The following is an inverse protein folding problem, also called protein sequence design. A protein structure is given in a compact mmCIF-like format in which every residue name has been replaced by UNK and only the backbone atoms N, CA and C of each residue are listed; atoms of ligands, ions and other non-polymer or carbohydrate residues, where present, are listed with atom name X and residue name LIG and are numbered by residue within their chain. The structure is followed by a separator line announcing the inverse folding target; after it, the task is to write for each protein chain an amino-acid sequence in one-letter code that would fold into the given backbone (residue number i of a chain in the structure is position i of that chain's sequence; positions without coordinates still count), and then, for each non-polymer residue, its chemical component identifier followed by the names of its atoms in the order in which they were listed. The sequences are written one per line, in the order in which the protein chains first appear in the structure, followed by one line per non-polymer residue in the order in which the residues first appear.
data_IF_293891306064
#
_entry.id   IF_293891306064
#
_cell.length_a   1.000
_cell.length_b   1.000
_cell.length_c   1.000
_cell.angle_alpha   90.00
_cell.angle_beta   90.00
_cell.angle_gamma   90.00
#
_symmetry.space_group_name_H-M   'P 1'
#
loop_
_entity.id
_entity.type
_entity.pdbx_description
1 polymer ?
#
# COMPACT_ATOMS: atom_id res chain seq x y z
N UNK A 1 -32.14 33.86 6.83
CA UNK A 1 -31.15 34.87 5.41
C UNK A 1 -29.77 33.16 5.57
N UNK A 2 -29.62 32.33 4.78
CA UNK A 2 -28.69 31.33 4.38
C UNK A 2 -27.58 32.59 4.14
N UNK A 3 -26.56 32.55 4.69
CA UNK A 3 -25.27 32.99 4.11
C UNK A 3 -24.47 31.98 3.31
N UNK A 4 -25.07 32.24 2.19
CA UNK A 4 -24.12 31.64 0.94
C UNK A 4 -23.00 32.22 1.17
N UNK A 5 -21.71 31.08 1.47
CA UNK A 5 -20.24 31.45 1.52
C UNK A 5 -19.83 31.67 0.05
N UNK A 6 -19.69 32.76 -0.24
CA UNK A 6 -19.44 33.17 -1.83
C UNK A 6 -18.24 31.45 -2.36
N UNK A 7 -18.72 31.76 -2.94
CA UNK A 7 -17.69 30.46 -3.86
C UNK A 7 -18.44 28.71 -3.63
N UNK A 8 -19.19 28.34 -3.00
CA UNK A 8 -19.75 26.87 -2.49
C UNK A 8 -21.06 27.29 -3.64
N UNK A 9 -20.76 26.30 -4.66
CA UNK A 9 -21.39 25.97 -5.85
C UNK A 9 -21.87 24.60 -5.74
N UNK A 10 -23.07 24.09 -6.22
CA UNK A 10 -23.50 22.24 -6.22
C UNK A 10 -22.16 21.74 -7.26
N UNK A 11 -21.97 22.26 -8.31
CA UNK A 11 -20.36 21.61 -8.99
C UNK A 11 -19.33 21.38 -8.15
N UNK A 12 -19.10 22.41 -7.51
CA UNK A 12 -17.89 22.44 -6.81
C UNK A 12 -17.85 21.11 -5.96
N UNK A 13 -18.98 21.17 -4.68
CA UNK A 13 -19.32 20.31 -3.49
C UNK A 13 -18.83 19.12 -4.20
N UNK A 14 -19.50 19.02 -5.43
CA UNK A 14 -19.22 17.45 -5.84
C UNK A 14 -18.26 17.39 -6.14
N UNK A 15 -17.17 18.09 -6.91
CA UNK A 15 -15.70 17.50 -6.88
C UNK A 15 -14.99 17.43 -5.69
N UNK A 16 -15.33 18.72 -4.62
CA UNK A 16 -14.52 18.43 -3.11
C UNK A 16 -15.57 16.80 -2.62
N UNK A 17 -16.05 16.60 -2.83
CA UNK A 17 -16.85 14.87 -1.90
C UNK A 17 -16.10 13.52 -2.88
N UNK A 18 -15.92 14.20 -4.31
CA UNK A 18 -15.22 13.04 -4.73
C UNK A 18 -13.70 12.90 -4.54
N UNK A 19 -13.24 14.04 -4.69
CA UNK A 19 -11.55 14.29 -3.74
C UNK A 19 -11.65 13.63 -2.38
N UNK A 20 -12.66 14.21 -1.47
CA UNK A 20 -12.89 13.37 -0.65
C UNK A 20 -12.66 12.16 -0.19
N UNK A 21 -13.81 11.41 -0.91
CA UNK A 21 -13.89 9.98 -1.43
C UNK A 21 -12.23 9.42 -1.91
N UNK A 22 -11.66 9.79 -2.46
CA UNK A 22 -10.82 9.01 -3.30
C UNK A 22 -9.59 9.27 -2.21
N UNK A 23 -9.49 10.53 -1.11
CA UNK A 23 -8.19 10.56 -0.11
C UNK A 23 -8.89 9.09 0.91
N UNK A 24 -10.10 9.29 1.05
CA UNK A 24 -10.68 7.85 2.14
C UNK A 24 -10.07 6.89 1.77
N UNK A 25 -10.64 6.34 0.57
CA UNK A 25 -10.14 5.64 0.01
C UNK A 25 -8.60 5.21 0.25
N UNK A 26 -7.71 5.83 -0.28
CA UNK A 26 -6.84 5.48 -0.54
C UNK A 26 -6.08 5.53 1.16
N UNK A 27 -6.66 6.07 2.16
CA UNK A 27 -6.22 5.99 3.44
C UNK A 27 -6.57 4.48 4.11
N UNK A 28 -7.78 4.09 3.88
CA UNK A 28 -8.16 3.06 4.09
C UNK A 28 -7.65 1.75 3.60
N UNK A 29 -7.04 2.25 2.27
CA UNK A 29 -6.76 1.10 1.62
C UNK A 29 -4.88 0.79 2.00
N UNK A 30 -4.05 2.00 2.56
CA UNK A 30 -2.95 1.44 2.53
C UNK A 30 -2.68 1.91 4.41
N UNK A 31 -3.46 2.45 5.27
CA UNK A 31 -3.15 1.80 6.52
C UNK A 31 -4.35 1.04 7.40
N UNK A 32 -5.70 0.69 6.65
CA UNK A 32 -6.39 0.09 7.10
C UNK A 32 -6.90 -1.24 7.12
N UNK A 33 -6.54 -1.23 6.39
CA UNK A 33 -7.85 -2.60 5.78
C UNK A 33 -6.39 -3.70 4.21
N UNK A 34 -5.84 -3.15 3.82
CA UNK A 34 -4.22 -3.35 2.98
C UNK A 34 -3.56 -4.33 3.55
N UNK A 35 -3.52 -5.66 3.46
CA UNK A 35 -2.34 -6.60 3.78
C UNK A 35 -1.03 -6.49 2.26
N UNK A 36 -1.47 -6.31 1.10
CA UNK A 36 -0.11 -6.32 0.26
C UNK A 36 0.10 -5.48 -0.47
N UNK A 37 1.15 -4.72 -0.51
CA UNK A 37 1.67 -3.82 -0.82
C UNK A 37 2.85 -3.98 -2.27
N UNK A 38 3.04 -3.02 -3.00
CA UNK A 38 4.10 -2.79 -3.94
C UNK A 38 5.63 -3.59 -3.46
N UNK A 39 5.91 -4.48 -4.11
CA UNK A 39 7.09 -4.93 -3.60
C UNK A 39 7.96 -4.92 -4.99
N UNK A 40 7.42 -3.72 -5.76
CA UNK A 40 8.65 -2.83 -6.91
C UNK A 40 7.91 -1.71 -7.08
N UNK A 41 8.87 -0.78 -7.41
CA UNK A 41 8.32 0.65 -7.76
C UNK A 41 6.67 1.12 -8.65
N UNK A 42 6.06 1.55 -7.86
CA UNK A 42 4.48 1.67 -8.30
C UNK A 42 4.36 1.81 -9.69
N UNK A 43 3.40 1.71 -10.71
CA UNK A 43 3.25 2.29 -11.94
C UNK A 43 3.16 3.46 -12.51
N UNK A 44 3.78 4.56 -11.84
CA UNK A 44 3.75 5.81 -11.28
C UNK A 44 3.13 6.20 -12.72
N UNK A 45 4.04 5.94 -14.12
CA UNK A 45 3.42 6.58 -15.04
C UNK A 45 2.25 6.50 -15.27
N UNK A 46 1.46 5.01 -15.62
CA UNK A 46 0.08 4.66 -15.34
C UNK A 46 -0.70 5.75 -14.68
N UNK A 47 -0.30 5.58 -13.43
CA UNK A 47 -1.01 6.48 -12.19
C UNK A 47 -1.22 7.79 -12.72
N UNK A 48 0.00 8.19 -13.33
CA UNK A 48 -0.04 10.03 -13.52
C UNK A 48 -1.09 10.65 -14.94
N UNK A 49 -1.29 8.78 -16.12
CA UNK A 49 -1.96 9.16 -17.05
C UNK A 49 -3.04 9.32 -16.34
N UNK A 50 -4.09 8.60 -15.95
CA UNK A 50 -4.86 8.02 -15.25
C UNK A 50 -5.22 9.58 -14.63
N UNK A 51 -4.43 9.74 -13.21
CA UNK A 51 -5.05 11.01 -12.89
C UNK A 51 -5.72 11.86 -13.68
N UNK A 52 -4.54 12.31 -14.82
CA UNK A 52 -4.50 13.83 -15.14
C UNK A 52 -5.92 13.21 -16.75
N UNK A 53 -5.80 12.14 -16.90
CA UNK A 53 -7.65 11.88 -17.44
C UNK A 53 -8.08 12.22 -16.93
N UNK A 54 -8.49 11.70 -15.73
CA UNK A 54 -9.88 11.97 -14.76
C UNK A 54 -9.76 13.50 -14.32
N UNK A 55 -8.83 13.97 -13.64
CA UNK A 55 -8.84 15.78 -13.51
C UNK A 55 -8.88 16.08 -14.78
N UNK A 56 -8.68 16.19 -16.32
CA UNK A 56 -8.80 16.79 -17.46
C UNK A 56 -10.99 16.84 -17.64
N UNK A 57 -11.72 15.33 -17.05
CA UNK A 57 -13.04 15.19 -17.64
C UNK A 57 -13.57 16.11 -16.29
N UNK A 58 -12.97 16.15 -14.97
CA UNK A 58 -13.52 17.43 -13.80
C UNK A 58 -13.57 18.62 -14.25
N UNK A 59 -11.98 19.07 -14.87
CA UNK A 59 -12.15 20.46 -15.57
C UNK A 59 -12.98 20.82 -16.60
N UNK A 60 -13.18 20.03 -17.46
CA UNK A 60 -13.99 19.91 -18.26
C UNK A 60 -15.86 20.33 -17.98
N UNK A 61 -16.07 19.43 -17.05
CA UNK A 61 -17.61 18.93 -16.18
C UNK A 61 -17.66 20.93 -15.71
N UNK A 62 -16.80 21.47 -14.98
CA UNK A 62 -16.65 23.00 -14.31
C UNK A 62 -17.10 23.84 -15.53
N UNK A 63 -16.06 23.91 -16.46
CA UNK A 63 -16.23 25.08 -17.42
C UNK A 63 -17.61 24.78 -18.05
N UNK A 64 -18.12 23.52 -18.18
CA UNK A 64 -19.43 23.74 -19.03
C UNK A 64 -20.38 24.40 -17.91
N UNK A 65 -20.29 23.57 -16.48
CA UNK A 65 -21.28 23.71 -15.48
C UNK A 65 -21.26 25.66 -14.89
N UNK A 66 -19.78 25.75 -15.04
CA UNK A 66 -19.71 27.50 -14.13
C UNK A 66 -18.75 28.21 -14.85
N UNK A 67 -18.89 28.83 -16.37
CA UNK A 67 -18.17 29.22 -17.05
C UNK A 67 -17.88 30.41 -16.42
N UNK A 68 -18.34 31.23 -15.57
CA UNK A 68 -17.78 32.24 -14.81
C UNK A 68 -16.47 32.15 -14.36
N UNK A 69 -16.51 30.84 -13.61
CA UNK A 69 -15.79 30.42 -12.39
C UNK A 69 -14.21 30.72 -12.42
N UNK A 70 -13.36 31.56 -11.93
CA UNK A 70 -11.83 31.58 -12.46
C UNK A 70 -10.94 30.77 -11.71
N UNK A 71 -11.89 29.81 -10.47
CA UNK A 71 -10.92 28.79 -9.84
C UNK A 71 -11.02 27.49 -10.47
N UNK A 72 -11.44 27.08 -11.34
CA UNK A 72 -11.66 25.51 -12.02
C UNK A 72 -10.52 25.05 -12.03
N UNK A 73 -9.10 25.66 -12.55
CA UNK A 73 -8.06 25.20 -12.44
C UNK A 73 -7.64 24.68 -11.31
N UNK A 74 -7.47 25.49 -10.23
CA UNK A 74 -7.51 24.90 -8.60
C UNK A 74 -8.02 23.26 -8.48
N UNK A 75 -9.65 23.30 -8.54
CA UNK A 75 -10.40 22.04 -8.51
C UNK A 75 -9.73 21.20 -9.24
N UNK A 76 -9.38 21.49 -10.33
CA UNK A 76 -9.25 20.76 -11.09
C UNK A 76 -7.45 19.88 -10.66
N UNK A 77 -6.55 20.80 -10.20
CA UNK A 77 -5.60 20.49 -9.99
C UNK A 77 -5.76 19.16 -8.27
N UNK A 78 -6.60 20.00 -7.65
CA UNK A 78 -6.96 18.75 -6.64
C UNK A 78 -7.54 17.59 -7.18
N UNK A 79 -8.38 17.73 -8.06
CA UNK A 79 -8.97 16.05 -8.59
C UNK A 79 -8.00 14.89 -9.12
N UNK A 80 -6.71 16.16 -9.74
CA UNK A 80 -5.79 15.44 -10.07
C UNK A 80 -5.04 14.59 -8.77
N UNK A 81 -4.45 15.29 -7.59
CA UNK A 81 -4.30 14.76 -6.20
C UNK A 81 -4.92 13.86 -5.81
N UNK A 82 -6.69 13.65 -5.85
CA UNK A 82 -7.36 12.95 -5.10
C UNK A 82 -7.19 11.40 -6.33
N UNK A 83 -7.46 11.98 -7.80
CA UNK A 83 -6.91 10.48 -8.64
C UNK A 83 -5.77 9.96 -8.79
N UNK A 84 -4.41 10.85 -7.97
CA UNK A 84 -3.52 9.91 -7.90
C UNK A 84 -3.51 9.22 -6.91
N UNK A 85 -4.19 9.58 -5.83
CA UNK A 85 -4.15 8.60 -4.70
C UNK A 85 -4.88 7.23 -4.43
N UNK A 86 -6.21 7.79 -5.62
CA UNK A 86 -6.95 6.48 -5.33
C UNK A 86 -6.87 5.78 -6.71
N UNK A 87 -5.53 5.93 -7.64
CA UNK A 87 -5.22 5.19 -8.40
C UNK A 87 -4.39 4.51 -8.09
N UNK A 88 -3.24 4.93 -7.05
CA UNK A 88 -2.26 3.85 -6.49
C UNK A 88 -3.04 2.88 -5.57
N UNK A 89 -3.51 3.34 -4.97
CA UNK A 89 -4.89 2.32 -4.29
C UNK A 89 -5.39 1.03 -5.23
N UNK A 90 -6.07 1.52 -5.96
CA UNK A 90 -6.94 0.62 -6.71
C UNK A 90 -6.24 0.04 -7.75
N UNK A 91 -5.07 0.18 -8.35
CA UNK A 91 -3.91 -0.57 -8.99
C UNK A 91 -3.63 -2.08 -8.17
N UNK A 92 -3.15 -1.99 -6.77
CA UNK A 92 -2.97 -3.43 -6.20
C UNK A 92 -4.39 -4.07 -6.57
N UNK A 93 -5.78 -3.42 -6.39
CA UNK A 93 -6.63 -4.27 -6.33
C UNK A 93 -7.33 -4.87 -7.76
N UNK A 94 -6.92 -4.37 -8.95
CA UNK A 94 -6.64 -4.87 -10.12
C UNK A 94 -5.80 -5.86 -10.13
N UNK A 95 -4.62 -5.61 -10.18
CA UNK A 95 -3.82 -6.28 -9.68
C UNK A 95 -4.32 -7.71 -9.29
N UNK A 96 -4.25 -7.53 -8.13
CA UNK A 96 -5.38 -8.91 -7.42
C UNK A 96 -6.23 -9.34 -7.47
N UNK A 97 -7.16 -8.83 -8.52
CA UNK A 97 -8.65 -9.81 -9.40
C UNK A 97 -7.85 -9.86 -10.65
N UNK A 98 -7.30 -9.86 -11.17
CA UNK A 98 -6.75 -10.08 -12.43
C UNK A 98 -5.51 -11.34 -12.25
N UNK A 99 -4.93 -11.85 -11.06
CA UNK A 99 -4.12 -12.69 -10.55
C UNK A 99 -5.02 -14.34 -10.98
N UNK A 100 -3.87 -14.97 -11.45
CA UNK A 100 -4.81 -16.84 -11.44
C UNK A 100 -3.36 -17.58 -10.58
N UNK A 101 -2.38 -16.83 -10.44
CA UNK A 101 -1.39 -17.81 -9.12
C UNK A 101 -1.56 -17.64 -7.89
N UNK A 102 -1.92 -16.45 -7.22
CA UNK A 102 -2.47 -16.50 -6.20
C UNK A 102 -0.81 -16.24 -4.92
N UNK A 103 -0.83 -16.27 -3.65
CA UNK A 103 0.32 -15.61 -3.15
C UNK A 103 1.42 -17.48 -3.36
N UNK A 104 2.37 -16.73 -3.66
CA UNK A 104 3.55 -17.62 -3.08
C UNK A 104 4.69 -17.66 -2.40
N UNK A 105 5.25 -18.37 -1.38
CA UNK A 105 6.25 -18.52 -0.82
C UNK A 105 7.57 -18.43 -1.45
N UNK A 106 8.46 -17.58 -1.49
CA UNK A 106 10.26 -17.06 -1.94
C UNK A 106 11.23 -17.28 -0.66
N UNK A 107 11.84 -17.52 -0.51
CA UNK A 107 12.96 -17.66 0.23
C UNK A 107 13.69 -16.19 -0.22
N UNK A 108 14.35 -15.42 0.80
CA UNK A 108 14.73 -14.60 0.90
C UNK A 108 16.34 -14.72 1.75
N UNK A 109 17.37 -13.80 1.27
CA UNK A 109 18.43 -13.79 2.07
C UNK A 109 18.73 -12.25 2.57
N UNK A 110 18.86 -11.68 3.37
CA UNK A 110 19.76 -10.31 4.16
C UNK A 110 20.80 -10.02 3.20
N UNK A 111 21.18 -8.93 1.91
CA UNK A 111 21.91 -8.72 1.87
C UNK A 111 22.95 -7.56 2.42
N UNK A 112 24.05 -7.30 2.14
CA UNK A 112 25.06 -6.27 3.37
C UNK A 112 24.81 -4.76 3.09
N UNK A 113 24.08 -4.98 1.81
CA UNK A 113 23.00 -3.11 1.31
C UNK A 113 21.59 -3.23 2.51
N UNK A 114 21.57 -4.50 3.23
CA UNK A 114 20.05 -4.35 4.37
C UNK A 114 18.67 -4.83 2.99
N UNK A 115 19.20 -5.30 2.04
CA UNK A 115 17.84 -5.33 0.74
C UNK A 115 17.76 -6.78 0.87
N UNK A 116 16.78 -7.56 1.41
CA UNK A 116 16.25 -8.76 1.18
C UNK A 116 16.36 -9.11 -0.19
N UNK A 117 17.48 -10.31 -0.66
CA UNK A 117 17.50 -10.74 -1.72
C UNK A 117 17.10 -12.19 -2.25
N UNK A 118 16.73 -12.40 -3.35
CA UNK A 118 16.31 -13.79 -3.43
C UNK A 118 17.50 -14.76 -4.97
N UNK A 119 17.41 -15.73 -4.70
CA UNK A 119 18.12 -16.46 -6.41
C UNK A 119 16.97 -16.89 -7.37
N UNK A 120 15.89 -16.29 -6.89
CA UNK A 120 14.53 -16.78 -7.65
C UNK A 120 14.12 -15.49 -8.58
N UNK A 121 13.51 -15.28 -9.79
CA UNK A 121 13.13 -14.65 -10.37
C UNK A 121 11.82 -13.41 -9.62
N UNK A 122 12.49 -13.07 -8.33
CA UNK A 122 11.41 -12.25 -7.98
C UNK A 122 12.20 -10.91 -7.76
N UNK A 123 11.29 -10.06 -7.35
CA UNK A 123 12.20 -8.32 -7.16
C UNK A 123 12.81 -8.42 -5.38
N UNK A 124 14.17 -7.54 -5.22
CA UNK A 124 14.11 -7.41 -4.44
C UNK A 124 13.56 -7.01 -3.21
N UNK A 125 13.72 -6.88 -2.01
CA UNK A 125 12.53 -6.47 -1.02
C UNK A 125 13.47 -5.36 0.21
N UNK A 126 13.12 -4.10 -0.10
CA UNK A 126 13.52 -3.13 0.48
C UNK A 126 12.57 -2.75 2.01
N UNK A 127 12.37 -3.99 2.51
CA UNK A 127 11.54 -3.55 3.98
C UNK A 127 12.67 -3.55 5.09
N UNK A 128 13.62 -3.28 5.13
CA UNK A 128 14.48 -3.22 6.41
C UNK A 128 14.46 -2.12 7.03
N UNK A 129 14.18 -1.96 8.24
CA UNK A 129 13.88 -0.44 9.12
C UNK A 129 14.73 -0.32 9.92
N UNK A 130 15.90 0.59 10.21
CA UNK A 130 17.12 0.05 10.69
C UNK A 130 16.80 1.24 12.28
N UNK A 131 15.64 1.27 11.89
CA UNK A 131 15.35 1.90 13.56
C UNK A 131 14.19 1.40 14.56
N UNK A 132 14.03 0.29 13.73
CA UNK A 132 12.99 -0.74 14.29
C UNK A 132 13.85 -2.12 15.20
N UNK A 133 13.67 -2.36 16.31
CA UNK A 133 14.03 -3.56 16.99
C UNK A 133 13.53 -4.56 16.24
N UNK A 134 12.88 -5.10 16.18
CA UNK A 134 12.12 -6.40 15.46
C UNK A 134 13.28 -6.68 14.38
N UNK A 135 13.68 -5.80 13.68
CA UNK A 135 14.31 -5.54 12.04
C UNK A 135 15.94 -5.83 11.98
N UNK A 136 16.15 -4.83 13.06
CA UNK A 136 18.08 -4.94 14.06
C UNK A 136 18.13 -6.64 14.40
N UNK A 137 17.16 -7.40 14.89
CA UNK A 137 17.53 -8.99 15.23
C UNK A 137 18.43 -9.76 14.10
N UNK A 138 18.07 -9.68 12.77
CA UNK A 138 18.59 -10.11 11.16
C UNK A 138 20.03 -9.45 11.44
N UNK A 139 20.45 -10.69 10.72
CA UNK A 139 22.29 -10.48 10.41
C UNK A 139 22.39 -10.72 8.84
N UNK A 140 23.51 -9.66 7.73
CA UNK A 140 23.74 -10.05 6.85
C UNK A 140 23.80 -11.64 6.43
N UNK A 141 23.16 -12.24 5.91
CA UNK A 141 23.01 -13.64 5.14
C UNK A 141 22.02 -14.41 6.31
N UNK A 142 21.29 -14.02 7.09
CA UNK A 142 20.10 -14.62 7.61
C UNK A 142 19.29 -14.63 6.59
N UNK A 143 18.02 -15.77 6.71
CA UNK A 143 17.12 -16.04 5.07
C UNK A 143 15.69 -15.67 6.20
N UNK A 144 14.83 -15.12 5.49
CA UNK A 144 13.42 -15.25 5.84
C UNK A 144 12.35 -15.51 4.29
N UNK A 145 11.15 -16.20 4.95
CA UNK A 145 10.61 -16.36 4.00
C UNK A 145 9.07 -15.27 3.38
N UNK A 146 9.18 -14.94 2.68
CA UNK A 146 7.88 -13.64 1.95
C UNK A 146 7.16 -14.26 0.92
N UNK A 147 5.87 -13.66 1.37
CA UNK A 147 4.48 -14.20 0.40
C UNK A 147 4.80 -12.82 -0.64
N UNK A 148 4.86 -13.54 -1.94
CA UNK A 148 4.80 -12.19 -2.84
C UNK A 148 3.84 -13.13 -4.03
N UNK A 149 3.27 -12.21 -4.62
CA UNK A 149 2.10 -12.59 -5.71
C UNK A 149 2.51 -11.69 -7.03
N UNK A 150 2.20 -12.02 -8.29
CA UNK A 150 3.11 -11.01 -9.39
C UNK A 150 0.87 -11.63 -9.81
N UNK A 151 0.32 -10.10 -10.01
CA UNK A 151 -1.25 -10.12 -10.58
C UNK A 151 -1.29 -10.08 -11.77
N UNK A 152 -2.05 -9.76 -12.52
CA UNK A 152 -2.48 -10.50 -13.52
C UNK A 152 -1.88 -8.98 -14.73
N UNK A 153 -1.77 -7.53 -13.74
CA UNK A 153 -1.55 -6.65 -14.84
C UNK A 153 0.81 -6.69 -14.73
N UNK A 154 1.44 -7.47 -13.96
CA UNK A 154 2.40 -7.97 -13.73
C UNK A 154 3.16 -7.25 -12.83
N UNK A 155 2.60 -6.59 -12.18
CA UNK A 155 3.30 -5.87 -10.86
C UNK A 155 3.18 -6.93 -9.48
N UNK A 156 4.52 -6.70 -8.89
CA UNK A 156 4.69 -7.78 -7.65
C UNK A 156 4.23 -7.12 -6.79
N UNK A 157 3.45 -7.62 -5.81
CA UNK A 157 3.16 -7.25 -4.46
C UNK A 157 3.67 -8.12 -3.43
N UNK A 158 4.06 -7.65 -2.08
CA UNK A 158 4.33 -8.49 -0.92
C UNK A 158 2.89 -8.53 -0.11
N UNK A 159 2.92 -9.38 0.50
CA UNK A 159 2.10 -9.92 2.25
C UNK A 159 2.84 -9.66 3.43
N UNK A 160 2.25 -8.52 3.77
CA UNK A 160 2.71 -7.78 4.92
C UNK A 160 2.26 -8.11 6.15
N UNK A 161 0.97 -8.98 5.76
CA UNK A 161 0.25 -9.97 6.88
C UNK A 161 0.96 -10.21 7.83
N UNK A 162 1.98 -11.38 7.20
CA UNK A 162 2.84 -12.33 7.99
C UNK A 162 4.04 -11.41 9.14
N UNK A 163 4.25 -10.74 7.61
CA UNK A 163 5.28 -9.76 8.60
C UNK A 163 5.19 -9.17 10.02
N UNK A 164 3.96 -7.95 9.77
CA UNK A 164 3.21 -7.77 11.59
C UNK A 164 3.08 -8.17 12.29
N UNK A 165 2.58 -9.76 11.67
CA UNK A 165 1.90 -10.58 12.92
C UNK A 165 3.44 -10.91 13.44
N UNK A 166 4.71 -11.12 12.86
CA UNK A 166 6.36 -11.86 13.70
C UNK A 166 6.26 -10.11 14.19
N UNK A 167 6.28 -9.38 13.82
CA UNK A 167 6.38 -7.82 14.83
C UNK A 167 5.62 -7.64 15.85
N UNK A 168 4.53 -8.02 16.11
CA UNK A 168 3.97 -8.23 17.37
C UNK A 168 3.88 -8.68 17.91
N UNK A 169 4.54 -10.15 17.48
CA UNK A 169 4.46 -11.56 18.24
C UNK A 169 6.11 -10.60 19.01
N UNK A 170 6.95 -10.45 18.10
CA UNK A 170 8.42 -9.76 18.78
C UNK A 170 7.96 -8.98 20.10
N UNK A 171 7.11 -7.87 19.79
CA UNK A 171 6.92 -6.48 20.71
C UNK A 171 5.92 -7.25 21.80
N UNK A 172 5.29 -7.94 21.39
CA UNK A 172 4.15 -8.24 22.89
C UNK A 172 5.02 -9.47 23.82
N UNK A 173 5.74 -10.66 23.17
CA UNK A 173 6.79 -10.68 23.94
C UNK A 173 7.99 -10.34 25.00
N UNK A 174 8.01 -9.26 25.19
CA UNK A 174 8.88 -8.44 25.95
C UNK A 174 10.39 -8.46 25.72
N UNK A 175 10.50 -8.77 24.73
CA UNK A 175 11.84 -8.92 23.51
C UNK A 175 12.48 -10.57 24.25
N UNK A 176 12.56 -11.07 23.30
CA UNK A 176 13.30 -12.46 23.01
C UNK A 176 13.10 -14.05 24.41
N UNK A 177 12.66 -13.59 25.28
CA UNK A 177 12.87 -14.19 26.63
C UNK A 177 12.01 -15.64 26.73
N UNK A 178 10.53 -14.82 26.95
CA UNK A 178 9.30 -15.35 27.58
C UNK A 178 8.85 -16.62 26.60
N UNK A 179 8.89 -16.43 25.04
CA UNK A 179 8.31 -17.12 24.65
C UNK A 179 8.83 -18.24 23.69
N UNK A 180 10.59 -18.01 23.60
CA UNK A 180 11.35 -19.21 23.76
C UNK A 180 11.32 -20.29 24.87
N UNK A 181 10.99 -20.20 25.71
CA UNK A 181 10.62 -21.36 26.48
C UNK A 181 9.81 -22.06 26.54
N UNK A 182 8.41 -21.58 26.13
CA UNK A 182 7.21 -21.95 26.12
C UNK A 182 7.42 -23.03 24.76
N UNK A 183 7.98 -22.41 23.63
CA UNK A 183 7.86 -23.48 22.59
C UNK A 183 8.79 -24.66 22.75
N UNK A 184 9.46 -24.98 23.72
CA UNK A 184 10.97 -25.87 24.07
C UNK A 184 9.92 -26.95 24.89
N UNK A 185 9.20 -26.37 25.70
CA UNK A 185 8.52 -27.23 26.72
C UNK A 185 7.25 -28.81 26.39
N UNK A 186 6.66 -28.09 24.74
CA UNK A 186 6.17 -29.23 23.52
C UNK A 186 6.82 -30.61 23.32
N UNK A 187 7.70 -30.65 23.54
CA UNK A 187 8.66 -31.76 23.23
C UNK A 187 9.18 -32.55 24.34
N UNK A 188 8.64 -32.58 25.76
CA UNK A 188 9.21 -33.65 25.98
C UNK A 188 8.05 -34.06 27.31
N UNK A 189 7.81 -35.65 26.56
CA UNK A 189 6.73 -36.72 27.43
C UNK A 189 5.49 -36.60 26.78
N UNK A 190 5.51 -38.06 25.90
CA UNK A 190 5.19 -38.93 26.04
C UNK A 190 5.57 -40.36 25.42
N UNK A 191 6.52 -40.93 26.30
CA UNK A 191 6.89 -42.18 25.68
C UNK A 191 5.50 -43.54 26.43
N UNK A 192 4.83 -44.05 25.95
CA UNK A 192 4.18 -45.23 26.16
C UNK A 192 4.23 -46.20 25.19
#
# INVERSE_FOLDING_TARGET
MKHQIEGVTPAALRVAIVFFLCVFYFVGEIYLWGSEYYADPPPYLLIVIVSLFLSFVVYRYLLKKEPERTDTKSYGLVACIGFALFAYAIVLRLNIMTDSQGLQDYRYQLAADMTWQSDEAVPNLDLYMPKSQYWQQYQVGDEETFQLRQGGLGIWQINMDKVYDKQKLFYDCDGVLSCMIEGSRSNTGVFY
#
